data_IF_160971348256
#
_entry.id   IF_160971348256
#
_cell.length_a   1.000
_cell.length_b   1.000
_cell.length_c   1.000
_cell.angle_alpha   90.00
_cell.angle_beta   90.00
_cell.angle_gamma   90.00
#
_symmetry.space_group_name_H-M   'P 1'
#
loop_
_entity.id
_entity.type
_entity.pdbx_description
1 polymer ?
#
# COMPACT_ATOMS: atom_id res chain seq x y z
N UNK A 1 -23.13 -16.98 24.18
CA UNK A 1 -21.48 -17.65 24.57
C UNK A 1 -20.32 -16.60 23.44
N UNK A 2 -19.84 -15.96 23.97
CA UNK A 2 -18.86 -16.35 23.04
C UNK A 2 -17.57 -15.33 23.97
N UNK A 3 -16.79 -15.56 24.53
CA UNK A 3 -15.40 -14.71 25.02
C UNK A 3 -14.47 -14.58 24.62
N UNK A 4 -14.17 -13.28 24.01
CA UNK A 4 -12.80 -12.99 23.53
C UNK A 4 -12.40 -11.96 24.88
N UNK A 5 -11.24 -12.33 25.14
CA UNK A 5 -10.62 -11.65 26.42
C UNK A 5 -9.55 -10.13 26.04
N UNK A 6 -9.41 -9.75 27.23
CA UNK A 6 -8.73 -8.58 27.03
C UNK A 6 -7.53 -8.09 26.69
N UNK A 7 -6.70 -7.35 26.14
CA UNK A 7 -6.51 -6.02 26.25
C UNK A 7 -6.47 -4.79 25.27
N UNK A 8 -7.04 -3.77 26.09
CA UNK A 8 -6.60 -2.33 26.66
C UNK A 8 -6.54 -1.24 25.34
N UNK A 9 -7.65 -1.36 24.21
CA UNK A 9 -7.91 -0.03 23.92
C UNK A 9 -9.14 -0.13 23.71
N UNK A 10 -9.54 1.01 24.63
CA UNK A 10 -11.32 1.34 24.49
C UNK A 10 -11.72 2.16 23.19
N UNK A 11 -12.07 1.62 22.40
CA UNK A 11 -12.44 2.59 20.89
C UNK A 11 -13.55 3.26 20.95
N UNK A 12 -13.52 4.65 21.14
CA UNK A 12 -14.57 5.52 21.25
C UNK A 12 -15.40 5.62 20.02
N UNK A 13 -16.76 5.80 19.98
CA UNK A 13 -17.40 6.18 18.83
C UNK A 13 -16.58 6.88 17.78
N UNK A 14 -16.14 7.83 18.11
CA UNK A 14 -15.41 8.82 17.56
C UNK A 14 -13.95 7.99 16.44
N UNK A 15 -13.25 7.33 17.57
CA UNK A 15 -12.41 6.46 16.61
C UNK A 15 -12.98 5.60 15.51
N UNK A 16 -14.19 5.27 15.34
CA UNK A 16 -14.37 3.96 14.92
C UNK A 16 -15.29 4.95 13.56
N UNK A 17 -16.15 6.24 13.77
CA UNK A 17 -16.15 6.78 12.29
C UNK A 17 -15.18 7.04 11.57
N UNK A 18 -14.05 7.19 12.11
CA UNK A 18 -12.92 7.45 11.02
C UNK A 18 -12.22 6.29 10.28
N UNK A 19 -12.35 4.82 10.54
CA UNK A 19 -12.09 4.20 10.01
C UNK A 19 -12.86 3.31 9.21
N UNK A 20 -14.88 4.16 9.15
CA UNK A 20 -15.68 3.76 8.23
C UNK A 20 -15.32 5.11 6.75
N UNK A 21 -14.35 6.00 7.27
CA UNK A 21 -14.29 7.32 5.88
C UNK A 21 -13.62 6.60 5.46
N UNK A 22 -12.45 5.43 5.40
CA UNK A 22 -11.01 5.60 4.74
C UNK A 22 -11.49 4.45 3.36
N UNK A 23 -11.91 4.63 2.70
CA UNK A 23 -12.13 3.67 1.47
C UNK A 23 -10.96 3.48 0.41
N UNK A 24 -9.64 3.78 1.08
CA UNK A 24 -8.50 4.32 -0.26
C UNK A 24 -7.75 2.69 0.18
N UNK A 25 -6.68 2.50 -0.70
CA UNK A 25 -5.90 1.52 -1.13
C UNK A 25 -4.01 2.24 -1.10
N UNK A 26 -3.02 1.94 0.01
CA UNK A 26 -1.55 2.11 -0.33
C UNK A 26 -0.68 1.12 -1.14
N UNK A 27 -0.46 1.34 -2.01
CA UNK A 27 0.45 0.04 -3.06
C UNK A 27 1.48 -0.30 -1.20
N UNK A 28 1.97 -1.26 -1.57
CA UNK A 28 3.12 -1.77 -1.33
C UNK A 28 4.11 -1.10 -1.59
N UNK A 29 5.78 -1.02 -1.45
CA UNK A 29 6.24 -0.03 -1.63
C UNK A 29 7.05 -0.12 -2.79
N UNK A 30 7.26 1.19 -3.56
CA UNK A 30 7.62 1.33 -5.03
C UNK A 30 8.98 1.97 -5.35
N UNK A 31 9.33 1.45 -6.23
CA UNK A 31 10.80 2.33 -6.66
C UNK A 31 10.82 2.79 -8.27
N UNK A 32 11.86 3.90 -7.82
CA UNK A 32 11.42 4.92 -9.60
C UNK A 32 12.91 4.54 -9.78
N UNK A 33 14.49 4.73 -9.96
CA UNK A 33 15.23 4.16 -10.15
C UNK A 33 15.47 2.76 -10.17
N UNK A 34 15.91 1.64 -10.75
CA UNK A 34 16.41 0.08 -10.20
C UNK A 34 17.56 0.58 -9.40
N UNK A 35 18.30 1.24 -9.31
CA UNK A 35 19.36 2.01 -7.72
C UNK A 35 18.54 2.06 -6.64
N UNK A 36 17.38 2.17 -6.72
CA UNK A 36 16.75 2.49 -5.24
C UNK A 36 15.58 1.18 -5.06
N UNK A 37 15.86 -0.20 -5.52
CA UNK A 37 15.51 -1.06 -5.23
C UNK A 37 15.54 -2.16 -3.54
N UNK A 38 14.77 -1.97 -3.00
CA UNK A 38 14.94 -2.90 -1.73
C UNK A 38 15.01 -3.53 -1.74
N UNK A 39 14.32 -4.70 -2.58
CA UNK A 39 14.00 -6.47 -2.77
C UNK A 39 13.41 -6.66 -4.16
N UNK A 40 13.44 -7.55 -4.63
CA UNK A 40 13.39 -8.52 -5.76
C UNK A 40 11.79 -8.09 -6.13
N UNK A 41 10.96 -8.08 -5.60
CA UNK A 41 9.74 -8.18 -5.75
C UNK A 41 8.96 -7.05 -5.61
N UNK A 42 9.43 -5.99 -5.11
CA UNK A 42 9.31 -4.32 -5.37
C UNK A 42 8.41 -3.68 -6.32
N UNK A 43 7.26 -3.39 -6.26
CA UNK A 43 6.64 -2.74 -7.69
C UNK A 43 7.94 -1.79 -8.21
N UNK A 44 7.95 -1.90 -9.34
CA UNK A 44 8.59 -0.59 -9.86
C UNK A 44 8.08 0.15 -11.25
N UNK A 45 8.37 1.73 -10.39
CA UNK A 45 7.90 2.61 -11.41
C UNK A 45 8.93 3.49 -12.45
N UNK A 46 9.75 2.99 -13.36
CA UNK A 46 10.98 3.26 -14.10
C UNK A 46 11.04 3.14 -15.23
N UNK A 47 9.89 2.75 -15.87
CA UNK A 47 9.98 2.23 -17.20
C UNK A 47 8.57 2.46 -18.14
N UNK A 48 8.54 2.67 -18.99
CA UNK A 48 7.38 3.10 -19.75
C UNK A 48 6.48 1.72 -20.36
N UNK A 49 7.25 0.79 -20.16
CA UNK A 49 6.59 -0.66 -20.36
C UNK A 49 5.62 -1.13 -19.33
N UNK A 50 5.94 -0.59 -18.42
CA UNK A 50 5.34 -1.10 -16.90
C UNK A 50 3.89 -0.17 -16.77
N UNK A 51 3.52 1.14 -17.84
CA UNK A 51 2.82 1.59 -17.27
C UNK A 51 1.21 1.07 -17.25
N UNK A 52 1.30 0.25 -18.60
CA UNK A 52 0.11 -0.31 -18.75
C UNK A 52 -0.67 -1.41 -17.44
N UNK A 53 0.39 -2.37 -17.15
CA UNK A 53 0.25 -2.70 -15.76
C UNK A 53 -0.09 -1.97 -14.48
N UNK A 54 0.64 -0.85 -14.54
CA UNK A 54 -0.31 0.31 -13.39
C UNK A 54 -1.02 0.52 -13.23
N UNK A 55 -1.55 1.02 -14.93
CA UNK A 55 -3.24 1.34 -14.85
C UNK A 55 -4.33 0.03 -14.80
N UNK A 56 -4.12 -0.63 -15.33
CA UNK A 56 -4.74 -1.98 -14.66
C UNK A 56 -5.07 -2.50 -13.30
N UNK A 57 -4.11 -2.08 -12.71
CA UNK A 57 -3.95 -1.68 -11.02
C UNK A 57 -4.85 -0.92 -10.62
N UNK A 58 -4.58 0.32 -10.77
CA UNK A 58 -5.74 1.64 -10.63
C UNK A 58 -7.21 1.40 -11.21
N UNK A 59 -6.95 0.66 -12.32
CA UNK A 59 -8.53 0.46 -13.07
C UNK A 59 -9.07 -0.31 -11.63
N UNK A 60 -8.82 -1.39 -11.24
CA UNK A 60 -9.14 -2.35 -10.69
C UNK A 60 -9.44 -2.09 -9.18
N UNK A 61 -8.84 -1.36 -8.56
CA UNK A 61 -9.16 -0.30 -7.55
C UNK A 61 -10.30 0.27 -7.40
N UNK A 62 -10.11 1.24 -8.48
CA UNK A 62 -11.53 2.52 -9.17
C UNK A 62 -12.73 1.77 -9.42
N UNK A 63 -12.69 0.51 -10.10
CA UNK A 63 -13.87 0.07 -10.43
C UNK A 63 -14.63 -0.82 -9.46
N UNK A 64 -13.96 -1.08 -8.05
CA UNK A 64 -14.06 -1.56 -7.29
C UNK A 64 -14.74 -0.44 -6.04
N UNK A 65 -14.90 0.61 -6.16
CA UNK A 65 -15.13 2.32 -5.50
C UNK A 65 -14.21 2.69 -4.35
N UNK A 66 -12.87 1.85 -4.70
CA UNK A 66 -11.96 2.58 -3.71
C UNK A 66 -11.11 3.26 -4.68
N UNK A 67 -10.23 4.41 -3.94
CA UNK A 67 -8.64 5.06 -4.62
C UNK A 67 -7.57 4.35 -4.41
N UNK A 68 -6.62 4.74 -5.16
CA UNK A 68 -5.69 3.85 -5.01
C UNK A 68 -4.22 5.14 -5.06
N UNK A 69 -3.49 5.35 -3.76
CA UNK A 69 -2.52 5.75 -3.86
C UNK A 69 -0.85 5.15 -4.22
N UNK A 70 0.03 5.45 -4.86
CA UNK A 70 1.19 4.65 -4.64
C UNK A 70 1.83 5.27 -3.64
N UNK A 71 3.01 4.41 -3.02
CA UNK A 71 4.05 4.94 -1.68
C UNK A 71 5.31 4.81 -2.68
N UNK A 72 5.57 5.30 -2.63
CA UNK A 72 7.39 5.53 -3.34
C UNK A 72 8.32 5.74 -2.19
N UNK A 73 9.47 5.00 -2.47
CA UNK A 73 10.21 4.91 -1.33
C UNK A 73 11.99 4.72 -2.48
N UNK A 74 13.09 4.90 -1.84
CA UNK A 74 14.00 4.56 -2.12
C UNK A 74 14.89 4.07 -1.21
N UNK A 75 15.60 2.56 -1.42
CA UNK A 75 16.27 1.85 -0.19
C UNK A 75 17.85 2.65 0.08
N UNK A 76 17.82 3.01 -0.61
CA UNK A 76 19.57 4.03 -0.61
C UNK A 76 20.52 2.90 -0.06
N UNK A 77 20.95 3.09 1.43
CA UNK A 77 21.92 2.41 1.73
C UNK A 77 21.50 0.47 2.51
N UNK A 78 20.22 0.82 2.61
CA UNK A 78 19.62 -0.15 3.40
C UNK A 78 18.72 -1.21 2.33
N UNK A 79 19.67 -1.50 0.71
CA UNK A 79 19.21 -2.69 -0.16
C UNK A 79 19.66 -3.51 0.59
N UNK A 80 18.61 -4.91 0.31
CA UNK A 80 18.96 -6.22 0.72
C UNK A 80 19.96 -6.68 -1.00
N UNK A 81 20.77 -6.87 -0.25
CA UNK A 81 21.63 -7.84 -1.44
C UNK A 81 21.61 -9.38 -0.74
N UNK A 82 20.74 -9.31 -1.99
CA UNK A 82 20.08 -11.00 -1.82
C UNK A 82 21.22 -11.52 -2.37
#
# INVERSE_FOLDING_TARGET
MARASTTGARWTPIGVSWYHASHHIITSHSFVPQEGQAVPWQIGVYKDELIDGLKEMAATVYENGSKIVMQIDHAGKAKSVV
#
